data_IF_192828288418
#
_entry.id   IF_192828288418
#
_cell.length_a   1.000
_cell.length_b   1.000
_cell.length_c   1.000
_cell.angle_alpha   90.00
_cell.angle_beta   90.00
_cell.angle_gamma   90.00
#
_symmetry.space_group_name_H-M   'P 1'
#
loop_
_entity.id
_entity.type
_entity.pdbx_description
1 polymer ?
#
# COMPACT_ATOMS: atom_id res chain seq x y z
N UNK A 1 21.45 -12.63 -6.11
CA UNK A 1 20.38 -11.22 -6.10
C UNK A 1 19.16 -11.67 -5.09
N UNK A 2 19.16 -10.33 -3.74
CA UNK A 2 18.37 -10.79 -2.81
C UNK A 2 16.55 -10.15 -3.58
N UNK A 3 15.48 -10.36 -2.80
CA UNK A 3 13.95 -10.18 -2.96
C UNK A 3 14.21 -8.78 -3.35
N UNK A 4 14.95 -7.84 -2.87
CA UNK A 4 14.30 -6.62 -3.27
C UNK A 4 14.70 -6.05 -4.44
N UNK A 5 15.96 -6.67 -4.58
CA UNK A 5 16.69 -6.82 -5.68
C UNK A 5 16.04 -7.08 -7.18
N UNK A 6 15.40 -8.24 -7.02
CA UNK A 6 14.39 -9.03 -7.53
C UNK A 6 12.76 -7.73 -8.22
N UNK A 7 12.67 -7.59 -6.94
CA UNK A 7 11.37 -6.77 -7.17
C UNK A 7 11.55 -5.07 -7.90
N UNK A 8 12.81 -4.74 -7.43
CA UNK A 8 13.32 -4.16 -7.69
C UNK A 8 13.18 -3.70 -9.54
N UNK A 9 14.00 -5.11 -10.16
CA UNK A 9 13.56 -5.27 -11.54
C UNK A 9 12.07 -5.37 -12.46
N UNK A 10 11.13 -6.37 -11.14
CA UNK A 10 10.56 -7.00 -12.07
C UNK A 10 9.56 -5.26 -12.28
N UNK A 11 10.02 -4.13 -11.06
CA UNK A 11 8.83 -2.96 -11.37
C UNK A 11 9.66 -2.17 -12.31
N UNK A 12 11.16 -2.19 -13.07
CA UNK A 12 11.53 -1.65 -14.09
C UNK A 12 11.14 -2.16 -15.18
N UNK A 13 11.00 -3.48 -15.60
CA UNK A 13 9.98 -4.19 -16.27
C UNK A 13 8.74 -3.76 -16.77
N UNK A 14 8.04 -3.48 -15.60
CA UNK A 14 6.60 -2.49 -15.82
C UNK A 14 6.71 -1.32 -16.33
N UNK A 15 8.02 -0.82 -16.41
CA UNK A 15 7.59 0.70 -17.03
C UNK A 15 7.41 1.17 -15.89
N UNK A 16 7.66 1.43 -14.08
CA UNK A 16 7.37 2.13 -13.09
C UNK A 16 8.20 3.53 -13.18
N UNK A 17 7.75 4.42 -12.79
CA UNK A 17 9.06 5.93 -12.96
C UNK A 17 9.90 5.65 -11.95
N UNK A 18 10.99 6.11 -11.54
CA UNK A 18 12.58 5.80 -10.86
C UNK A 18 11.83 6.33 -9.83
N UNK A 19 10.77 7.40 -9.58
CA UNK A 19 10.26 7.78 -8.12
C UNK A 19 9.50 6.64 -7.45
N UNK A 20 8.63 5.84 -8.08
CA UNK A 20 7.66 5.29 -7.89
C UNK A 20 8.63 4.12 -7.43
N UNK A 21 9.61 3.36 -8.10
CA UNK A 21 10.27 2.44 -7.59
C UNK A 21 11.11 2.52 -6.69
N UNK A 22 11.46 3.74 -6.56
CA UNK A 22 12.44 4.25 -5.46
C UNK A 22 11.38 4.27 -3.79
N UNK A 23 10.16 4.62 -4.20
CA UNK A 23 9.27 5.05 -2.91
C UNK A 23 9.11 3.21 -2.45
N UNK A 24 8.73 2.39 -3.37
CA UNK A 24 7.72 0.93 -3.13
C UNK A 24 9.58 0.19 -2.83
N UNK A 25 10.18 0.06 -3.23
CA UNK A 25 11.20 -0.23 -2.58
C UNK A 25 11.60 0.26 -1.03
N UNK A 26 11.47 1.68 -0.81
CA UNK A 26 11.54 2.16 0.60
C UNK A 26 10.75 1.42 1.38
N UNK A 27 9.20 1.47 1.08
CA UNK A 27 7.87 1.15 1.80
C UNK A 27 8.16 -0.74 2.26
N UNK A 28 8.71 -1.47 0.64
CA UNK A 28 9.20 -2.63 1.36
C UNK A 28 10.50 -3.43 2.26
N UNK A 29 10.90 -2.30 1.93
CA UNK A 29 12.14 -2.34 2.77
C UNK A 29 11.74 -2.08 4.69
N UNK A 30 11.25 -0.96 4.50
CA UNK A 30 10.73 -0.85 5.95
C UNK A 30 9.79 -2.17 6.67
N UNK A 31 8.91 -2.52 5.73
CA UNK A 31 7.82 -3.82 6.15
C UNK A 31 9.06 -4.52 6.92
N UNK A 32 10.13 -5.10 5.91
CA UNK A 32 10.94 -6.10 5.79
C UNK A 32 11.19 -6.44 7.47
N UNK A 33 12.19 -5.03 7.62
CA UNK A 33 12.88 -4.59 8.61
C UNK A 33 11.88 -5.09 9.65
N UNK A 34 10.96 -4.32 9.62
CA UNK A 34 9.82 -4.39 10.90
C UNK A 34 9.25 -6.30 11.25
N UNK A 35 9.39 -7.06 10.05
CA UNK A 35 9.10 -8.22 10.03
C UNK A 35 10.33 -8.42 11.04
N UNK A 36 11.25 -8.47 10.85
CA UNK A 36 13.29 -9.06 11.58
C UNK A 36 13.30 -10.29 11.20
N UNK A 37 12.93 -10.69 10.13
CA UNK A 37 13.12 -11.90 9.69
C UNK A 37 11.73 -13.46 9.90
N UNK A 38 10.86 -12.55 10.25
CA UNK A 38 9.40 -13.33 10.15
C UNK A 38 9.03 -13.53 8.45
N UNK A 39 8.18 -14.74 8.55
CA UNK A 39 7.36 -14.11 7.22
C UNK A 39 6.33 -13.97 7.45
N UNK A 40 6.25 -13.11 6.13
CA UNK A 40 4.91 -12.55 6.50
C UNK A 40 3.84 -13.30 6.15
N UNK A 41 2.53 -13.05 7.28
CA UNK A 41 1.13 -13.27 7.27
C UNK A 41 0.25 -12.27 7.35
N UNK A 42 -1.17 -12.52 6.60
CA UNK A 42 -2.33 -11.77 6.47
C UNK A 42 -2.40 -10.66 8.42
N UNK A 43 -1.92 -11.62 9.43
CA UNK A 43 -2.52 -11.00 10.50
C UNK A 43 -0.99 -10.17 10.85
N UNK A 44 -0.08 -10.30 10.70
CA UNK A 44 1.57 -9.39 10.63
C UNK A 44 1.24 -8.43 9.87
N UNK A 45 0.71 -8.37 8.54
CA UNK A 45 0.40 -7.49 7.67
C UNK A 45 -0.46 -6.39 8.33
N UNK A 46 -1.68 -6.97 8.70
CA UNK A 46 -2.52 -6.15 9.18
C UNK A 46 -2.08 -5.48 10.16
N UNK A 47 -1.11 -6.19 11.62
CA UNK A 47 -0.24 -5.45 12.34
C UNK A 47 0.82 -4.66 12.11
N UNK A 48 0.88 -4.63 11.10
CA UNK A 48 1.66 -3.21 10.56
C UNK A 48 1.38 -2.25 10.19
N UNK A 49 0.18 -2.43 8.97
CA UNK A 49 -0.64 -1.26 9.10
C UNK A 49 -1.15 -0.61 10.12
N UNK A 50 -1.99 -1.25 11.15
CA UNK A 50 -2.52 -0.56 12.57
C UNK A 50 -1.23 0.18 12.79
N UNK A 51 0.21 0.02 13.02
CA UNK A 51 1.12 1.01 13.66
C UNK A 51 1.40 1.86 12.84
N UNK A 52 0.90 1.96 11.19
CA UNK A 52 0.74 3.13 10.27
C UNK A 52 0.28 3.84 10.68
N UNK A 53 -1.35 3.29 10.75
CA UNK A 53 -2.46 4.03 11.03
C UNK A 53 -2.13 5.14 12.59
N UNK A 54 -1.14 5.09 13.70
CA UNK A 54 -0.92 5.62 14.63
C UNK A 54 -0.17 6.46 14.44
N UNK A 55 0.65 6.64 13.77
CA UNK A 55 1.58 7.70 12.83
C UNK A 55 1.36 8.59 12.18
N UNK A 56 0.72 7.80 10.81
CA UNK A 56 0.33 8.85 9.61
C UNK A 56 -0.83 8.92 9.21
N UNK A 57 -0.95 9.94 9.00
CA UNK A 57 -2.73 10.07 7.95
C UNK A 57 -2.82 9.23 6.80
N UNK A 58 -4.16 9.15 7.26
CA UNK A 58 -4.80 7.70 5.92
C UNK A 58 -4.06 7.29 4.61
N UNK A 59 -3.51 8.86 3.69
CA UNK A 59 -3.26 9.33 2.56
C UNK A 59 -1.73 8.50 2.49
N UNK A 60 -1.11 8.82 3.47
CA UNK A 60 0.49 8.47 3.68
C UNK A 60 0.26 6.74 3.58
N UNK A 61 -0.69 5.80 4.72
CA UNK A 61 -0.84 5.19 4.81
C UNK A 61 -1.39 4.51 4.21
N UNK A 62 -1.83 4.91 3.46
CA UNK A 62 -2.51 4.39 1.57
C UNK A 62 -1.26 4.19 0.81
N UNK A 63 -0.49 4.92 0.80
CA UNK A 63 0.27 5.16 -0.30
C UNK A 63 1.66 3.83 0.23
N UNK A 64 2.02 3.90 1.61
CA UNK A 64 3.00 3.12 1.77
C UNK A 64 2.25 1.92 1.60
N UNK A 65 1.09 1.48 1.51
CA UNK A 65 0.77 0.23 1.73
C UNK A 65 0.53 -0.46 0.38
N UNK A 66 0.55 0.51 -0.76
CA UNK A 66 0.63 -0.27 -2.12
C UNK A 66 1.38 -0.11 -2.53
N UNK A 67 2.91 0.03 -2.28
CA UNK A 67 4.36 -0.52 -2.19
C UNK A 67 4.25 -1.95 -1.35
N UNK A 68 3.83 -1.89 -0.50
CA UNK A 68 3.58 -3.23 0.68
C UNK A 68 3.22 -4.06 -0.32
N UNK A 69 1.65 -3.97 -0.67
CA UNK A 69 0.83 -4.94 -1.74
C UNK A 69 1.56 -5.48 -2.66
N UNK A 70 2.30 -4.43 -3.07
CA UNK A 70 2.64 -4.78 -4.16
C UNK A 70 3.88 -5.58 -4.40
N UNK A 71 4.76 -5.44 -3.50
CA UNK A 71 5.91 -6.40 -2.92
C UNK A 71 5.14 -8.16 -2.78
N UNK A 72 3.82 -7.89 -1.73
CA UNK A 72 3.75 -9.08 -1.66
C UNK A 72 3.09 -9.49 -2.50
N UNK A 73 2.18 -9.58 -3.76
CA UNK A 73 1.95 -9.85 -4.94
C UNK A 73 2.94 -10.55 -5.62
N UNK A 74 4.14 -9.28 -5.22
CA UNK A 74 5.50 -10.18 -6.41
C UNK A 74 5.81 -11.40 -5.57
N UNK A 75 6.02 -11.49 -4.36
CA UNK A 75 7.11 -12.73 -3.67
C UNK A 75 5.76 -13.76 -3.68
N UNK A 76 4.68 -13.17 -4.62
CA UNK A 76 3.83 -14.83 -4.15
C UNK A 76 3.23 -14.94 -2.65
N UNK A 77 2.61 -13.91 -2.20
CA UNK A 77 1.90 -13.67 -0.95
C UNK A 77 0.98 -12.72 -1.14
N UNK A 78 0.47 -12.65 -2.33
CA UNK A 78 -0.82 -12.16 -2.08
C UNK A 78 -2.16 -11.72 -1.77
N UNK A 79 -2.40 -12.80 -0.58
CA UNK A 79 -3.30 -13.64 0.19
C UNK A 79 -2.92 -12.62 1.49
N UNK A 80 -1.59 -12.01 1.54
CA UNK A 80 -1.11 -11.10 2.91
C UNK A 80 -1.58 -9.73 2.81
N UNK A 81 -2.02 -9.40 1.24
CA UNK A 81 -2.36 -7.98 1.15
C UNK A 81 -3.55 -7.23 1.95
N UNK A 82 -3.07 -6.09 2.21
CA UNK A 82 -4.45 -5.62 3.18
C UNK A 82 -4.76 -4.68 2.32
N UNK A 83 -6.51 -4.30 2.96
CA UNK A 83 -6.89 -2.96 1.93
C UNK A 83 -6.44 -2.00 2.45
N UNK A 84 -6.30 -0.59 1.38
CA UNK A 84 -6.69 0.78 1.50
C UNK A 84 -7.52 1.04 3.20
N UNK A 85 -7.06 2.20 3.54
CA UNK A 85 -7.49 3.27 4.60
C UNK A 85 -8.96 3.63 3.92
N UNK A 86 -9.79 3.95 4.50
CA UNK A 86 -10.65 4.87 3.83
C UNK A 86 -10.61 6.39 4.33
N UNK A 87 -10.11 6.98 3.03
CA UNK A 87 -9.68 8.44 3.17
C UNK A 87 -11.33 9.09 3.38
N UNK A 88 -11.83 9.88 4.04
CA UNK A 88 -12.79 10.49 4.23
C UNK A 88 -12.43 12.12 3.60
N UNK A 89 -12.79 12.64 2.87
CA UNK A 89 -13.49 13.36 1.58
C UNK A 89 -14.08 14.66 2.47
N UNK A 90 -13.68 15.60 3.20
CA UNK A 90 -14.81 16.51 3.49
C UNK A 90 -15.46 17.58 1.83
N UNK A 91 -16.29 17.65 1.47
CA UNK A 91 -16.92 17.64 0.22
C UNK A 91 -17.68 18.87 0.92
N UNK A 92 -17.23 20.17 0.47
CA UNK A 92 -17.84 21.43 0.63
C UNK A 92 -19.03 21.76 -0.21
N UNK A 93 -20.14 21.70 -0.07
CA UNK A 93 -21.37 22.16 -1.01
C UNK A 93 -21.36 20.55 -1.82
N UNK A 94 -21.54 20.25 -2.02
CA UNK A 94 -21.67 19.24 -1.95
C UNK A 94 -22.18 18.28 -2.65
N UNK A 95 -21.95 18.46 -2.72
CA UNK A 95 -22.45 17.12 -2.60
C UNK A 95 -23.17 16.23 -3.01
N UNK A 96 -22.87 16.30 -3.38
CA UNK A 96 -23.29 15.64 -3.42
C UNK A 96 -23.71 15.06 -4.10
N UNK A 97 -24.05 14.64 -4.53
CA UNK A 97 -23.72 14.10 -4.97
C UNK A 97 -23.69 13.12 -5.22
N UNK A 98 -23.51 13.35 -5.35
CA UNK A 98 -23.49 12.38 -5.09
C UNK A 98 -23.14 11.64 -5.81
N UNK A 99 -22.94 12.04 -6.04
CA UNK A 99 -22.81 11.28 -5.99
C UNK A 99 -22.92 10.43 -6.48
N UNK A 100 -23.12 10.72 -6.06
CA UNK A 100 -22.60 9.65 -6.21
C UNK A 100 -22.74 9.48 -6.63
N UNK A 101 -22.84 9.13 -6.52
CA UNK A 101 -22.44 8.65 -6.82
C UNK A 101 -21.64 7.75 -7.36
N UNK A 102 -21.37 8.10 -6.90
CA UNK A 102 -21.20 7.85 -6.30
C UNK A 102 -20.78 7.17 -7.15
N UNK A 103 -20.76 7.99 -6.76
CA UNK A 103 -20.07 7.53 -6.58
C UNK A 103 -19.44 7.11 -6.91
N UNK A 104 -19.52 7.94 -6.97
CA UNK A 104 -19.13 6.84 -6.81
C UNK A 104 -19.06 6.47 -6.54
N UNK A 105 -19.25 6.91 -6.19
CA UNK A 105 -19.16 6.30 -6.01
C UNK A 105 -18.93 5.80 -6.01
N UNK A 106 -18.80 5.89 -5.94
CA UNK A 106 -18.91 5.29 -5.87
C UNK A 106 -17.98 5.24 -5.51
N UNK A 107 -18.20 5.31 -5.07
CA UNK A 107 -17.18 5.23 -4.52
C UNK A 107 -17.35 4.44 -4.49
N UNK A 108 -17.19 5.10 -4.45
CA UNK A 108 -16.92 4.35 -4.02
C UNK A 108 -16.97 3.95 -4.19
#
# INVERSE_FOLDING_TARGET
MNELQAFEKRLRENEKSPATIEKYLRDARAFLCWLDGREPTKELTVCYKEGLTERYEAASVNSMLAGINSYLSFSGRADCRVKPLRVQRTLFGSEERELSREEYARLV
#
